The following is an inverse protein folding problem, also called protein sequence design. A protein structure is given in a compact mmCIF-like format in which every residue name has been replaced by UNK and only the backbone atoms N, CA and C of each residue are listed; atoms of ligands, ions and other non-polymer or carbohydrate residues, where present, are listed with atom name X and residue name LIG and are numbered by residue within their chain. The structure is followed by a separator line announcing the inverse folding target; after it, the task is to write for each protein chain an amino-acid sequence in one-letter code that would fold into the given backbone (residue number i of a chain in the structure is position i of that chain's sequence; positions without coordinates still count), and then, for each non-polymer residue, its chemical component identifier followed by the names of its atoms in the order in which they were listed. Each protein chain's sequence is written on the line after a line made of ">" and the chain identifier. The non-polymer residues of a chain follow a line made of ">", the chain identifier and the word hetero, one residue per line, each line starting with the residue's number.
data_IF_365547120393
#
_entry.id   IF_365547120393
#
_cell.length_a   1.000
_cell.length_b   1.000
_cell.length_c   1.000
_cell.angle_alpha   90.00
_cell.angle_beta   90.00
_cell.angle_gamma   90.00
#
_symmetry.space_group_name_H-M   'P 1'
#
loop_
_entity.id
_entity.type
_entity.pdbx_description
1 polymer ?
#
# COMPACT_ATOMS: atom_id res chain seq x y z
N UNK A 1 18.06 -16.52 5.17
CA UNK A 1 16.46 -16.79 4.26
C UNK A 1 16.01 -16.75 5.24
N UNK A 2 15.33 -15.73 6.22
CA UNK A 2 13.88 -15.41 7.17
C UNK A 2 12.96 -14.82 6.68
N UNK A 3 11.75 -15.71 6.17
CA UNK A 3 10.80 -14.64 5.81
C UNK A 3 10.12 -14.39 7.16
N UNK A 4 10.63 -13.42 7.48
CA UNK A 4 9.92 -13.17 8.41
C UNK A 4 7.96 -12.37 8.23
N UNK A 5 7.72 -13.97 8.93
CA UNK A 5 6.61 -13.21 9.46
C UNK A 5 6.46 -12.42 10.36
N UNK A 6 6.35 -10.74 9.41
CA UNK A 6 6.14 -9.40 10.12
C UNK A 6 4.40 -9.61 10.28
N UNK A 7 4.56 -9.13 11.43
CA UNK A 7 3.01 -9.32 12.05
C UNK A 7 2.12 -9.15 10.93
N UNK A 8 0.85 -9.28 11.17
CA UNK A 8 -0.52 -9.42 10.24
C UNK A 8 -1.20 -8.16 9.94
N UNK A 9 -0.64 -7.07 11.08
CA UNK A 9 -0.95 -5.98 11.40
C UNK A 9 0.09 -4.47 11.05
N UNK A 10 1.07 -4.64 10.48
CA UNK A 10 2.10 -4.20 9.74
C UNK A 10 2.10 -3.20 8.82
N UNK A 11 1.36 -2.05 8.98
CA UNK A 11 0.77 -1.16 7.82
C UNK A 11 2.10 -0.94 6.73
N UNK A 12 2.91 -1.16 6.97
CA UNK A 12 4.04 -0.89 5.90
C UNK A 12 4.39 -2.02 4.84
N UNK A 13 4.34 -3.13 5.65
CA UNK A 13 4.22 -4.64 4.95
C UNK A 13 3.27 -4.57 4.08
N UNK A 14 1.95 -4.69 4.52
CA UNK A 14 0.96 -4.82 3.74
C UNK A 14 0.46 -3.38 2.33
N UNK A 15 1.55 -2.52 2.79
CA UNK A 15 1.99 -1.23 1.66
C UNK A 15 2.37 -1.50 0.95
N UNK A 16 3.60 -2.08 0.77
CA UNK A 16 4.73 -2.83 0.29
C UNK A 16 4.15 -3.93 -0.71
N UNK A 17 3.44 -5.27 -0.08
CA UNK A 17 2.52 -6.47 -0.80
C UNK A 17 1.47 -5.27 -1.36
N UNK A 18 0.65 -4.53 -1.13
CA UNK A 18 -0.36 -3.98 -2.06
C UNK A 18 0.63 -3.20 -3.35
N UNK A 19 2.01 -2.87 -3.33
CA UNK A 19 2.15 -2.19 -4.40
C UNK A 19 2.89 -3.20 -5.38
N UNK A 20 3.40 -4.44 -4.85
CA UNK A 20 3.86 -5.41 -5.43
C UNK A 20 2.31 -5.82 -6.35
N UNK A 21 1.49 -6.17 -5.47
CA UNK A 21 0.03 -7.10 -6.11
C UNK A 21 0.17 -5.84 -7.65
N UNK A 22 -0.01 -4.47 -7.29
CA UNK A 22 -0.38 -3.68 -8.22
C UNK A 22 0.31 -3.75 -9.90
N UNK A 23 1.93 -4.01 -9.21
CA UNK A 23 3.09 -4.39 -9.83
C UNK A 23 2.52 -5.84 -11.28
N UNK A 24 2.47 -6.72 -10.39
CA UNK A 24 1.77 -8.03 -11.24
C UNK A 24 0.43 -7.78 -11.43
N UNK A 25 -0.33 -6.76 -11.94
CA UNK A 25 -1.39 -6.31 -12.16
C UNK A 25 -2.80 -7.32 -11.19
N UNK A 26 -2.51 -7.64 -10.54
CA UNK A 26 -3.75 -8.16 -9.09
C UNK A 26 -4.36 -6.83 -8.82
N UNK A 27 -4.88 -6.22 -9.53
CA UNK A 27 -5.94 -5.21 -8.48
C UNK A 27 -6.71 -5.78 -7.41
N UNK A 28 -7.87 -6.40 -7.80
CA UNK A 28 -8.57 -6.70 -6.96
C UNK A 28 -7.80 -7.24 -5.64
N UNK A 29 -6.98 -7.97 -4.81
CA UNK A 29 -5.98 -8.34 -4.20
C UNK A 29 -5.18 -7.37 -3.51
N UNK A 30 -4.64 -6.90 -4.41
CA UNK A 30 -3.96 -5.34 -4.23
C UNK A 30 -4.67 -4.21 -3.49
N UNK A 31 -6.47 -4.11 -3.88
CA UNK A 31 -7.06 -3.16 -3.37
C UNK A 31 -8.01 -3.72 -1.88
N UNK A 32 -7.50 -4.87 -1.45
CA UNK A 32 -8.41 -5.72 -0.20
C UNK A 32 -6.81 -5.61 0.58
N UNK A 33 -5.75 -5.84 0.93
CA UNK A 33 -4.73 -5.74 1.21
C UNK A 33 -4.55 -3.93 1.49
N UNK A 34 -4.46 -3.49 0.60
CA UNK A 34 -3.94 -1.86 1.25
C UNK A 34 -5.43 -1.52 1.60
N UNK A 35 -5.96 -1.79 1.61
CA UNK A 35 -7.72 -1.33 2.19
C UNK A 35 -7.25 -2.14 3.51
N UNK A 36 -7.13 -2.80 3.92
CA UNK A 36 -6.58 -3.58 5.21
C UNK A 36 -5.54 -2.85 5.88
N UNK A 37 -4.46 -2.13 5.45
CA UNK A 37 -3.49 -0.94 5.82
C UNK A 37 -3.77 -0.24 6.25
N UNK A 38 -5.49 0.69 5.75
CA UNK A 38 -6.29 1.90 5.45
C UNK A 38 -6.92 1.74 6.81
N UNK A 39 -7.56 0.64 7.04
CA UNK A 39 -8.45 -0.03 7.93
C UNK A 39 -7.42 0.09 9.81
N UNK A 40 -6.23 -0.43 9.80
CA UNK A 40 -5.35 -0.39 10.39
C UNK A 40 -4.19 1.22 10.29
N UNK A 41 -4.69 2.20 10.38
CA UNK A 41 -4.48 3.52 10.16
C UNK A 41 -3.67 4.20 9.66
N UNK A 42 -2.90 3.20 8.85
CA UNK A 42 -1.51 3.36 7.87
C UNK A 42 -1.64 5.35 7.56
N UNK A 43 -0.85 6.17 7.99
CA UNK A 43 -0.67 7.34 7.67
C UNK A 43 0.54 7.32 6.32
N UNK A 44 0.60 6.23 6.01
CA UNK A 44 1.79 6.27 4.18
C UNK A 44 1.01 6.90 3.20
N UNK A 45 1.14 7.82 2.38
CA UNK A 45 1.01 8.25 1.52
C UNK A 45 0.78 7.18 0.45
N UNK A 46 2.05 6.58 0.40
CA UNK A 46 1.98 5.57 -1.00
C UNK A 46 0.94 3.85 -0.63
N UNK A 47 -0.02 4.00 0.94
CA UNK A 47 -0.82 3.38 0.48
C UNK A 47 -1.83 3.73 0.37
N UNK A 48 -2.43 4.91 0.18
CA UNK A 48 -3.20 5.63 -0.80
C UNK A 48 -3.12 5.74 -2.27
N UNK A 49 -1.95 6.09 -2.42
CA UNK A 49 -1.54 6.16 -3.66
C UNK A 49 -1.80 4.38 -4.79
N UNK A 50 -1.17 3.66 -3.86
CA UNK A 50 -1.31 2.12 -4.61
C UNK A 50 -2.66 1.86 -4.24
N UNK A 51 -3.29 2.61 -3.52
CA UNK A 51 -4.76 1.99 -3.43
C UNK A 51 -5.53 2.59 -4.86
N UNK A 52 -5.06 4.00 -4.80
CA UNK A 52 -5.65 4.58 -5.91
C UNK A 52 -5.51 4.05 -7.22
N UNK A 53 -4.00 3.46 -7.50
CA UNK A 53 -3.55 2.93 -8.83
C UNK A 53 -4.46 1.62 -8.61
N UNK A 54 -4.87 0.44 -8.44
CA UNK A 54 -5.55 -0.21 -7.83
C UNK A 54 -7.01 -0.28 -8.39
N UNK A 55 -7.13 0.60 -7.65
CA UNK A 55 -8.94 1.00 -8.30
C UNK A 55 -8.84 1.74 -9.59
N UNK A 56 -8.30 2.73 -9.92
CA UNK A 56 -8.29 2.93 -11.31
C UNK A 56 -7.90 1.83 -12.68
N UNK A 57 -7.29 0.86 -12.34
CA UNK A 57 -6.71 -0.33 -13.03
C UNK A 57 -8.09 -1.00 -12.88
N UNK A 58 -9.10 -1.36 -12.16
CA UNK A 58 -10.25 -1.95 -11.58
C UNK A 58 -11.75 -1.17 -12.18
N UNK A 59 -11.25 -0.19 -13.31
CA UNK A 59 -12.52 0.77 -13.39
C UNK A 59 -12.80 1.66 -12.23
N UNK A 60 -12.58 1.50 -11.28
CA UNK A 60 -13.29 2.10 -9.87
C UNK A 60 -12.91 3.77 -10.02
N UNK A 61 -12.77 4.33 -11.23
CA UNK A 61 -12.11 6.02 -11.28
C UNK A 61 -12.79 6.62 -10.52
N UNK A 62 -13.79 6.99 -9.70
CA UNK A 62 -14.26 7.94 -8.86
C UNK A 62 -13.64 7.61 -7.55
N UNK A 63 -13.48 6.17 -7.02
CA UNK A 63 -13.28 5.91 -6.01
C UNK A 63 -11.44 5.87 -6.25
N UNK A 64 -10.91 5.79 -6.95
CA UNK A 64 -9.21 6.25 -7.54
C UNK A 64 -8.95 7.29 -6.73
N UNK A 65 -9.78 8.54 -7.94
CA UNK A 65 -9.59 9.92 -7.25
C UNK A 65 -9.40 10.32 -6.11
N UNK A 66 -10.23 9.92 -4.92
CA UNK A 66 -11.06 10.13 -3.73
C UNK A 66 -9.37 9.54 -3.23
N UNK A 67 -9.13 8.52 -2.86
CA UNK A 67 -7.35 7.99 -2.77
C UNK A 67 -6.60 8.70 -3.09
N UNK A 68 -6.29 9.34 -4.74
CA UNK A 68 -5.52 9.57 -5.06
C UNK A 68 -4.96 11.52 -3.59
N UNK A 69 -6.49 11.94 -3.83
CA UNK A 69 -6.47 13.15 -3.04
C UNK A 69 -6.38 13.00 -1.49
N UNK A 70 -6.23 12.06 -1.02
CA UNK A 70 -6.14 11.12 0.22
C UNK A 70 -4.51 11.47 0.73
N UNK A 71 -3.47 10.35 -0.44
CA UNK A 71 -2.29 10.54 -0.83
C UNK A 71 -2.00 12.23 -0.93
N UNK A 72 -2.22 12.74 -1.15
CA UNK A 72 -1.65 14.04 -1.58
C UNK A 72 -1.69 14.99 -0.47
N UNK A 73 -2.61 14.83 0.45
CA UNK A 73 -2.85 15.41 1.32
C UNK A 73 -1.88 14.50 2.70
N UNK A 74 -1.46 13.73 2.46
CA UNK A 74 -0.54 12.96 3.60
C UNK A 74 1.13 13.19 3.32
N UNK A 75 1.62 12.89 4.09
CA UNK A 75 2.92 12.77 4.51
C UNK A 75 3.11 11.69 4.10
N UNK A 76 4.43 11.61 2.98
CA UNK A 76 4.99 10.48 2.87
C UNK A 76 6.25 9.52 3.72
N UNK A 77 6.04 8.56 4.65
CA UNK A 77 6.95 8.27 5.12
C UNK A 77 8.02 7.76 4.90
N UNK A 78 9.06 7.57 5.52
CA UNK A 78 10.56 7.38 5.37
C UNK A 78 10.63 5.76 5.44
N UNK A 79 9.66 5.05 6.52
CA UNK A 79 9.89 3.96 6.74
C UNK A 79 9.15 2.90 5.69
N UNK A 80 8.37 3.72 4.20
CA UNK A 80 8.11 2.69 3.23
C UNK A 80 9.24 2.68 2.16
N UNK A 81 9.75 3.99 2.21
CA UNK A 81 10.96 3.93 0.99
C UNK A 81 12.15 3.30 1.38
N UNK A 82 12.74 2.63 2.87
CA UNK A 82 13.17 1.58 3.72
C UNK A 82 12.60 0.11 3.72
N UNK A 83 11.17 0.03 3.50
CA UNK A 83 10.51 -1.14 3.49
C UNK A 83 10.81 -1.75 2.13
N UNK A 84 10.27 -0.76 1.23
CA UNK A 84 10.98 -1.05 -0.27
C UNK A 84 12.09 -1.62 -0.85
N UNK A 85 13.09 -1.03 -0.28
CA UNK A 85 15.00 -1.15 -0.42
C UNK A 85 15.70 -1.93 0.36
N UNK A 86 15.51 -2.27 1.74
CA UNK A 86 16.19 -3.14 2.25
C UNK A 86 15.00 -4.16 3.50
N UNK A 87 14.63 -5.05 2.88
CA UNK A 87 13.89 -5.89 3.40
C UNK A 87 15.07 -6.87 4.68
N UNK A 88 16.00 -6.06 4.77
CA UNK A 88 17.22 -6.25 6.39
C UNK A 88 16.97 -5.49 7.22
N UNK A 89 16.43 -3.87 7.33
CA UNK A 89 16.32 -3.32 8.13
C UNK A 89 15.64 -4.17 9.68
N UNK A 90 16.68 -4.79 10.44
CA UNK A 90 17.12 -5.25 11.92
C UNK A 90 16.73 -7.22 11.65
#
# INVERSE_FOLDING_TARGET
>A
MAVAASAPDDTAALTCLGGVLCDLAKYGEAAEVLQRAVRLRSDDRNTYFNLGVALLNSGKRRQAMQRFRQAASRRASAATWEAYFDPQAQ
#
